data_IF_418233404589
#
_entry.id   IF_418233404589
#
_cell.length_a   1.000
_cell.length_b   1.000
_cell.length_c   1.000
_cell.angle_alpha   90.00
_cell.angle_beta   90.00
_cell.angle_gamma   90.00
#
_symmetry.space_group_name_H-M   'P 1'
#
loop_
_entity.id
_entity.type
_entity.pdbx_description
1 polymer ?
#
# COMPACT_ATOMS: atom_id res chain seq x y z
N UNK A 1 -14.39 -32.21 13.99
CA UNK A 1 -13.49 -31.21 14.52
C UNK A 1 -14.08 -30.18 12.91
N UNK A 2 -14.32 -29.23 13.03
CA UNK A 2 -14.90 -27.95 12.20
C UNK A 2 -13.94 -27.58 11.76
N UNK A 3 -13.43 -28.02 10.39
CA UNK A 3 -12.28 -27.23 9.87
C UNK A 3 -12.42 -25.86 9.84
N UNK A 4 -11.94 -24.80 10.46
CA UNK A 4 -12.62 -23.32 10.85
C UNK A 4 -11.88 -23.23 9.34
N UNK A 5 -12.82 -21.74 8.91
CA UNK A 5 -12.77 -21.54 7.11
C UNK A 5 -11.91 -20.24 7.01
N UNK A 6 -10.43 -20.32 6.36
CA UNK A 6 -9.66 -19.42 6.25
C UNK A 6 -10.09 -18.91 4.68
N UNK A 7 -10.23 -17.83 4.54
CA UNK A 7 -10.18 -17.10 3.96
C UNK A 7 -8.66 -17.00 2.92
N UNK A 8 -7.95 -16.74 3.12
CA UNK A 8 -6.50 -16.68 2.49
C UNK A 8 -6.14 -17.87 1.46
N UNK A 9 -6.56 -19.51 2.14
CA UNK A 9 -7.00 -20.33 1.33
C UNK A 9 -7.93 -20.41 0.57
N UNK A 10 -8.50 -20.34 0.68
CA UNK A 10 -10.02 -20.61 -0.05
C UNK A 10 -10.26 -19.86 -0.78
N UNK A 11 -9.90 -18.22 -0.92
CA UNK A 11 -9.94 -17.44 -1.72
C UNK A 11 -8.88 -16.70 -2.74
N UNK A 12 -7.56 -16.50 -1.86
CA UNK A 12 -6.22 -16.44 -2.10
C UNK A 12 -5.49 -17.45 -2.59
N UNK A 13 -5.33 -18.73 -2.45
CA UNK A 13 -5.23 -20.29 -2.45
C UNK A 13 -3.56 -19.81 -2.30
N UNK A 14 -3.47 -18.88 -0.76
CA UNK A 14 -1.87 -18.82 -0.24
C UNK A 14 -2.33 -20.37 0.95
N UNK A 15 -1.03 -20.97 0.73
CA UNK A 15 -1.23 -22.31 1.43
C UNK A 15 -1.10 -22.36 3.36
N UNK A 16 -1.71 -22.82 3.92
CA UNK A 16 -1.72 -22.96 5.26
C UNK A 16 -0.39 -22.26 6.08
N UNK A 17 -0.22 -21.70 6.78
CA UNK A 17 0.94 -20.81 6.98
C UNK A 17 0.73 -20.83 8.71
N UNK A 18 1.56 -20.85 9.78
CA UNK A 18 1.53 -20.45 10.96
C UNK A 18 1.37 -18.67 11.35
N UNK A 19 1.75 -18.07 10.59
CA UNK A 19 1.73 -16.91 10.57
C UNK A 19 0.87 -16.06 9.09
N UNK A 20 0.53 -15.25 9.10
CA UNK A 20 -0.44 -13.90 8.78
C UNK A 20 0.68 -14.30 7.21
N UNK A 21 -0.14 -13.91 6.13
CA UNK A 21 0.25 -13.60 4.51
C UNK A 21 1.10 -12.23 4.92
N UNK A 22 2.38 -12.03 4.34
CA UNK A 22 2.78 -10.57 4.24
C UNK A 22 2.04 -10.09 3.07
N UNK A 23 2.47 -8.57 2.71
CA UNK A 23 1.75 -7.48 1.88
C UNK A 23 1.57 -8.39 0.42
N UNK A 24 3.39 -8.66 0.13
CA UNK A 24 3.52 -9.51 -1.60
C UNK A 24 2.67 -10.51 -1.56
N UNK A 25 2.07 -11.52 -0.64
CA UNK A 25 1.69 -12.57 -0.59
C UNK A 25 -0.21 -12.75 -0.61
N UNK A 26 -0.21 -11.73 0.07
CA UNK A 26 -1.59 -11.10 0.03
C UNK A 26 -1.91 -11.08 -1.57
N UNK A 27 -1.26 -10.07 -1.95
CA UNK A 27 -1.47 -9.30 -3.90
C UNK A 27 -1.15 -10.13 -4.54
N UNK A 28 -0.10 -11.48 -3.88
CA UNK A 28 -0.06 -12.76 -5.46
C UNK A 28 0.84 -12.00 -5.84
N UNK A 29 2.36 -11.00 -5.53
CA UNK A 29 3.24 -10.19 -6.02
C UNK A 29 4.25 -11.86 -5.94
N UNK A 30 5.49 -11.45 -6.76
CA UNK A 30 6.91 -11.65 -6.58
C UNK A 30 7.11 -10.87 -4.99
N UNK A 31 8.43 -11.12 -4.46
CA UNK A 31 9.03 -9.96 -3.24
C UNK A 31 9.62 -9.43 -3.32
N UNK A 32 9.39 -8.09 -3.38
CA UNK A 32 10.35 -6.59 -3.58
C UNK A 32 9.97 -6.23 -4.84
N UNK A 33 8.63 -6.76 -5.19
CA UNK A 33 8.49 -5.85 -6.53
C UNK A 33 8.33 -4.55 -6.40
N UNK A 34 8.80 -3.56 -7.50
CA UNK A 34 9.26 -2.22 -7.22
C UNK A 34 8.29 -1.33 -8.35
N UNK A 35 7.93 -2.12 -9.47
CA UNK A 35 7.19 -1.72 -10.42
C UNK A 35 5.32 -0.98 -9.73
N UNK A 36 5.30 0.04 -9.81
CA UNK A 36 4.31 0.29 -9.18
C UNK A 36 2.50 0.21 -9.72
N UNK A 37 2.64 -0.16 -11.45
CA UNK A 37 1.49 -0.52 -12.38
C UNK A 37 1.01 -1.94 -12.01
N UNK A 38 2.39 -2.82 -11.63
CA UNK A 38 2.07 -4.51 -11.12
C UNK A 38 1.26 -4.20 -9.98
N UNK A 39 1.69 -3.49 -8.78
CA UNK A 39 1.45 -3.85 -7.64
C UNK A 39 -0.48 -3.01 -7.70
N UNK A 40 -0.29 -1.86 -8.53
CA UNK A 40 -1.69 -1.85 -8.58
C UNK A 40 -2.83 -2.71 -9.20
N UNK A 41 -2.02 -3.63 -10.25
CA UNK A 41 -2.74 -4.55 -10.94
C UNK A 41 -3.42 -5.48 -10.44
N UNK A 42 -2.10 -6.19 -9.29
CA UNK A 42 -2.04 -7.05 -8.84
C UNK A 42 -3.22 -6.87 -7.61
N UNK A 43 -2.99 -5.65 -6.77
CA UNK A 43 -4.12 -5.15 -5.93
C UNK A 43 -5.39 -5.30 -6.45
N UNK A 44 -5.67 -4.51 -7.36
CA UNK A 44 -7.01 -4.05 -8.06
C UNK A 44 -7.69 -6.11 -8.59
N UNK A 45 -7.55 -6.65 -9.11
CA UNK A 45 -7.08 -8.37 -9.31
C UNK A 45 -7.73 -8.74 -8.03
N UNK A 46 -7.30 -8.96 -6.64
CA UNK A 46 -7.51 -9.25 -5.44
C UNK A 46 -9.09 -8.95 -4.91
N UNK A 47 -8.76 -7.28 -5.07
CA UNK A 47 -9.65 -6.97 -4.45
C UNK A 47 -11.48 -6.84 -5.40
N UNK A 48 -10.88 -7.46 -6.56
CA UNK A 48 -12.44 -7.52 -7.33
C UNK A 48 -13.00 -9.09 -7.28
N UNK A 49 -11.87 -10.02 -7.19
CA UNK A 49 -11.98 -11.47 -6.62
C UNK A 49 -12.54 -11.68 -5.26
N UNK A 50 -12.04 -10.91 -4.26
CA UNK A 50 -12.63 -11.21 -2.91
C UNK A 50 -14.41 -10.36 -2.85
N UNK A 51 -13.95 -9.35 -3.68
CA UNK A 51 -15.73 -8.78 -3.59
C UNK A 51 -16.97 -9.66 -3.67
N UNK A 52 -16.44 -10.79 -4.88
CA UNK A 52 -17.21 -11.66 -5.14
C UNK A 52 -17.95 -12.70 -3.72
N UNK A 53 -17.19 -12.41 -3.13
CA UNK A 53 -17.79 -13.12 -1.73
C UNK A 53 -18.32 -12.18 -0.19
N UNK A 54 -18.78 -11.17 -1.21
CA UNK A 54 -19.27 -10.13 0.42
C UNK A 54 -20.73 -10.55 0.36
N UNK A 55 -21.27 -11.56 -0.10
CA UNK A 55 -22.77 -11.91 0.15
C UNK A 55 -22.86 -13.08 0.85
N UNK A 56 -23.30 -13.70 1.50
CA UNK A 56 -23.77 -15.41 2.24
C UNK A 56 -22.97 -15.02 3.70
N UNK A 57 -22.71 -16.42 4.29
CA UNK A 57 -22.06 -16.50 5.29
C UNK A 57 -20.95 -16.35 5.61
N UNK A 58 -20.28 -16.07 5.17
CA UNK A 58 -18.74 -15.52 4.92
C UNK A 58 -18.27 -13.84 4.90
N UNK A 59 -19.50 -13.30 4.41
CA UNK A 59 -19.50 -11.85 4.40
C UNK A 59 -18.41 -10.80 5.24
N UNK A 60 -18.57 -10.90 6.16
CA UNK A 60 -17.46 -10.52 7.51
C UNK A 60 -15.79 -11.11 6.66
N UNK A 61 -15.79 -12.36 6.32
CA UNK A 61 -14.47 -12.51 6.30
C UNK A 61 -14.13 -11.84 4.95
N UNK A 62 -14.96 -11.44 4.29
CA UNK A 62 -14.88 -10.75 2.95
C UNK A 62 -14.39 -9.15 3.07
N UNK A 63 -15.21 -8.59 3.79
CA UNK A 63 -14.61 -7.34 4.37
C UNK A 63 -13.33 -6.85 5.27
N UNK A 64 -13.25 -8.05 5.92
CA UNK A 64 -12.16 -8.23 6.02
C UNK A 64 -10.57 -8.01 5.67
N UNK A 65 -10.67 -8.99 4.63
CA UNK A 65 -10.25 -9.26 3.38
C UNK A 65 -9.32 -8.33 2.65
N UNK A 66 -10.59 -7.67 2.62
CA UNK A 66 -10.73 -6.25 1.44
C UNK A 66 -9.94 -5.38 2.23
N UNK A 67 -9.81 -4.76 3.49
CA UNK A 67 -9.27 -4.33 4.41
C UNK A 67 -8.11 -4.28 4.26
N UNK A 68 -7.55 -5.48 4.73
CA UNK A 68 -6.25 -5.95 4.44
C UNK A 68 -5.32 -5.82 3.02
N UNK A 69 -6.35 -5.74 1.79
CA UNK A 69 -5.44 -5.96 0.26
C UNK A 69 -5.66 -4.51 0.69
N UNK A 70 -6.51 -3.53 0.81
CA UNK A 70 -6.38 -1.87 0.23
C UNK A 70 -4.94 -1.45 1.33
N UNK A 71 -4.74 -1.72 2.64
CA UNK A 71 -3.36 -1.39 3.47
C UNK A 71 -2.52 -1.97 2.67
N UNK A 72 -2.12 -3.30 2.18
CA UNK A 72 -1.23 -3.98 1.62
C UNK A 72 -1.05 -2.87 0.42
N UNK A 73 -1.86 -2.62 -0.72
CA UNK A 73 -1.93 -1.43 -1.44
C UNK A 73 -1.59 -0.04 -1.22
N UNK A 74 -1.75 0.53 -0.01
CA UNK A 74 -1.66 2.01 0.13
C UNK A 74 -0.04 1.58 0.60
N UNK A 75 0.16 0.62 1.42
CA UNK A 75 1.70 0.53 1.63
C UNK A 75 2.60 0.35 0.90
N UNK A 76 2.42 -0.47 0.18
CA UNK A 76 3.73 -0.80 -1.22
C UNK A 76 3.40 -0.15 -2.77
N UNK A 77 2.38 1.21 -2.78
CA UNK A 77 2.61 2.04 -3.82
C UNK A 77 3.22 3.59 -2.60
N UNK A 78 3.71 3.52 -1.61
CA UNK A 78 3.96 4.69 -1.20
C UNK A 78 5.71 4.51 -0.88
N UNK A 79 6.07 4.57 -1.87
CA UNK A 79 7.72 4.62 -1.68
C UNK A 79 8.76 4.58 -0.57
N UNK A 80 7.92 5.69 0.84
CA UNK A 80 8.38 5.55 1.80
C UNK A 80 8.16 4.54 2.89
N UNK A 81 7.02 4.30 2.42
CA UNK A 81 6.30 3.07 3.29
C UNK A 81 6.53 1.90 3.00
N UNK A 82 6.82 1.07 1.78
CA UNK A 82 7.08 0.26 1.19
C UNK A 82 8.37 0.28 1.49
N UNK A 83 9.32 0.91 1.69
CA UNK A 83 11.03 0.93 1.77
C UNK A 83 11.07 0.48 3.37
N UNK A 84 10.47 1.44 4.14
CA UNK A 84 10.00 0.44 5.65
C UNK A 84 9.80 -0.44 6.08
N UNK A 85 8.68 -1.12 5.12
CA UNK A 85 8.83 -2.45 5.24
C UNK A 85 9.29 -3.10 4.75
N UNK A 86 9.75 -2.94 3.31
CA UNK A 86 10.47 -3.89 3.35
C UNK A 86 12.14 -4.50 3.68
N UNK A 87 12.62 -3.50 4.46
CA UNK A 87 13.69 -3.94 5.59
C UNK A 87 13.24 -4.28 6.79
N UNK A 88 11.76 -4.32 6.91
CA UNK A 88 10.90 -4.94 8.06
C UNK A 88 11.05 -6.83 7.81
N UNK A 89 10.78 -7.07 6.46
CA UNK A 89 10.52 -8.19 5.67
C UNK A 89 11.24 -8.51 5.75
N UNK A 90 12.92 -8.00 4.67
CA UNK A 90 14.07 -8.86 5.04
C UNK A 90 14.51 -9.06 6.24
N UNK A 91 14.34 -8.51 7.26
CA UNK A 91 14.52 -9.27 8.66
C UNK A 91 14.03 -9.97 9.58
N UNK A 92 12.43 -10.35 9.20
CA UNK A 92 11.78 -11.23 9.60
C UNK A 92 12.14 -12.35 8.95
N UNK A 93 12.50 -12.59 7.37
CA UNK A 93 12.86 -13.63 6.69
C UNK A 93 14.52 -14.24 6.67
N UNK A 94 15.22 -13.25 7.20
CA UNK A 94 16.83 -13.51 7.43
C UNK A 94 16.94 -13.98 8.73
N UNK A 95 15.38 -13.54 9.67
CA UNK A 95 15.61 -14.32 11.24
C UNK A 95 15.80 -15.59 10.98
N UNK A 96 16.54 -16.44 11.04
CA UNK A 96 16.78 -18.27 11.10
C UNK A 96 15.16 -18.63 12.25
N UNK A 97 14.28 -19.22 12.25
CA UNK A 97 13.86 -19.76 13.31
C UNK A 97 14.66 -20.71 13.79
N UNK A 98 14.11 -20.53 15.46
CA UNK A 98 15.35 -21.29 16.61
C UNK A 98 14.82 -22.60 16.12
N UNK A 99 16.23 -23.15 15.57
CA UNK A 99 16.48 -25.01 15.15
C UNK A 99 16.07 -25.24 16.70
N UNK A 100 15.01 -26.46 16.94
CA UNK A 100 15.03 -26.83 18.23
C UNK A 100 16.20 -28.43 17.74
N UNK A 101 17.19 -28.24 18.49
CA UNK A 101 18.51 -29.47 18.53
C UNK A 101 19.87 -28.91 17.76
N UNK A 102 19.41 -27.85 17.62
CA UNK A 102 21.33 -27.44 17.88
C UNK A 102 21.54 -27.02 19.27
N UNK A 103 22.25 -27.51 20.51
CA UNK A 103 23.06 -27.34 21.41
C UNK A 103 24.12 -26.12 21.34
N UNK A 104 24.00 -25.61 22.40
CA UNK A 104 25.12 -23.83 22.15
C UNK A 104 26.47 -24.64 22.09
N UNK A 105 27.03 -24.93 20.74
CA UNK A 105 28.44 -24.41 20.16
C UNK A 105 28.64 -23.29 20.52
N UNK A 106 29.21 -23.67 22.05
CA UNK A 106 30.34 -22.15 22.61
C UNK A 106 30.85 -21.33 21.47
N UNK A 107 31.10 -20.09 21.36
CA UNK A 107 31.99 -19.41 20.62
C UNK A 107 33.36 -19.80 20.92
N UNK A 108 34.12 -20.43 20.64
CA UNK A 108 35.31 -20.69 20.59
C UNK A 108 36.26 -19.56 20.08
N UNK A 109 36.39 -18.78 21.47
CA UNK A 109 37.21 -17.69 21.32
C UNK A 109 38.32 -18.11 20.75
N UNK A 110 39.17 -18.09 19.34
CA UNK A 110 40.01 -17.83 18.62
C UNK A 110 40.96 -16.93 19.35
N UNK A 111 41.98 -16.88 20.40
CA UNK A 111 42.86 -16.35 20.88
C UNK A 111 43.46 -15.56 19.70
N UNK A 112 43.04 -14.10 19.83
CA UNK A 112 44.61 -13.24 19.27
C UNK A 112 45.35 -12.79 20.25
N UNK A 113 46.57 -13.05 20.40
CA UNK A 113 47.46 -13.08 20.95
C UNK A 113 48.08 -11.72 21.35
N UNK A 114 48.27 -11.29 22.56
CA UNK A 114 48.24 -9.59 22.54
C UNK A 114 50.00 -9.13 22.78
N UNK A 115 50.59 -8.52 21.70
CA UNK A 115 51.49 -7.14 21.80
C UNK A 115 51.46 -6.53 21.81
N UNK A 116 52.47 -5.74 23.53
CA UNK A 116 52.98 -4.33 23.39
C UNK A 116 52.20 -3.28 22.94
N UNK A 117 51.75 -2.76 24.41
CA UNK A 117 52.06 -1.06 24.15
C UNK A 117 53.54 -0.51 24.02
N UNK A 118 53.38 0.87 23.41
CA UNK A 118 54.01 1.98 23.92
C UNK A 118 53.64 3.45 23.36
N UNK A 119 54.23 3.75 24.37
CA UNK A 119 53.53 5.05 24.60
C UNK A 119 52.68 5.67 23.79
N UNK A 120 53.18 7.39 22.90
CA UNK A 120 54.09 8.17 23.13
C UNK A 120 52.65 9.86 23.23
N UNK A 121 52.78 10.13 24.60
CA UNK A 121 52.11 11.59 24.77
C UNK A 121 53.14 12.54 24.00
N UNK A 122 52.77 13.09 23.20
CA UNK A 122 53.25 14.66 23.54
C UNK A 122 52.26 15.72 21.97
N UNK A 123 51.34 16.35 22.45
CA UNK A 123 51.41 17.40 22.91
C UNK A 123 52.65 18.58 21.38
N UNK A 124 51.47 19.72 20.76
CA UNK A 124 51.72 20.47 19.74
C UNK A 124 50.83 21.65 19.57
N UNK A 125 50.48 22.63 20.33
CA UNK A 125 49.24 23.57 19.75
C UNK A 125 50.25 24.60 18.93
N UNK A 126 49.81 24.86 18.23
CA UNK A 126 50.61 26.21 17.15
C UNK A 126 49.52 25.91 15.67
N UNK A 127 48.71 26.92 15.54
CA UNK A 127 48.41 28.23 14.81
C UNK A 127 48.47 28.42 13.89
N UNK A 128 47.44 29.30 13.35
CA UNK A 128 47.77 30.16 12.68
C UNK A 128 46.95 29.99 10.14
N UNK A 129 45.67 30.26 10.64
CA UNK A 129 45.14 31.00 9.50
C UNK A 129 45.47 30.53 7.88
N UNK A 130 43.96 30.83 7.16
CA UNK A 130 43.47 30.96 6.31
C UNK A 130 42.27 31.07 6.18
N UNK A 131 41.17 31.97 6.33
CA UNK A 131 40.72 32.86 5.05
C UNK A 131 39.69 32.02 4.11
N UNK A 132 38.86 32.25 4.69
CA UNK A 132 37.10 31.82 3.24
C UNK A 132 36.58 32.94 3.90
N UNK A 133 35.96 33.98 3.45
CA UNK A 133 35.05 35.09 3.21
C UNK A 133 33.77 34.40 3.18
N UNK A 134 33.01 34.54 4.33
CA UNK A 134 31.51 34.37 4.51
C UNK A 134 31.17 35.12 3.68
N UNK A 135 29.99 35.28 2.77
CA UNK A 135 28.61 35.53 2.71
C UNK A 135 28.55 36.39 1.25
N UNK A 136 27.96 35.36 -0.19
CA UNK A 136 27.18 36.42 -0.59
C UNK A 136 25.69 36.39 -0.71
N UNK A 137 25.12 37.32 -0.25
CA UNK A 137 23.37 37.38 0.43
C UNK A 137 22.83 37.23 -1.13
N UNK A 138 21.49 35.61 -0.44
CA UNK A 138 20.50 36.06 -1.36
C UNK A 138 19.85 37.06 -1.38
N UNK A 139 19.46 37.37 -2.57
CA UNK A 139 18.20 38.62 -3.43
C UNK A 139 16.87 37.86 -4.01
N UNK A 140 15.75 37.81 -3.42
CA UNK A 140 14.77 37.58 -3.87
C UNK A 140 13.95 38.61 -4.87
N UNK A 141 14.55 38.78 -5.80
CA UNK A 141 12.96 40.09 -6.39
C UNK A 141 12.65 39.67 -7.53
N UNK A 142 11.45 39.07 -7.61
CA UNK A 142 10.71 38.72 -9.17
C UNK A 142 9.15 40.15 -8.87
N UNK A 143 9.60 40.84 -9.85
CA UNK A 143 8.15 41.56 -10.38
C UNK A 143 7.37 40.94 -11.28
N UNK A 144 6.33 40.64 -11.46
CA UNK A 144 5.12 40.57 -12.36
C UNK A 144 5.24 40.69 -13.65
N UNK A 145 4.48 39.15 -14.29
CA UNK A 145 3.02 39.47 -15.66
C UNK A 145 3.58 40.60 -16.18
N UNK A 146 4.00 40.33 -18.12
CA UNK A 146 3.32 41.09 -19.14
C UNK A 146 3.23 39.85 -20.23
N UNK A 147 2.15 40.15 -20.42
CA UNK A 147 1.26 39.01 -21.86
C UNK A 147 1.64 39.65 -22.87
N UNK A 148 2.10 38.83 -23.82
CA UNK A 148 1.56 39.99 -25.40
C UNK A 148 1.30 38.74 -25.89
N UNK A 149 -0.04 38.38 -25.97
CA UNK A 149 -0.70 37.54 -27.56
C UNK A 149 -0.44 37.96 -28.53
N UNK A 150 -0.17 36.90 -29.57
CA UNK A 150 -0.12 36.88 -30.73
C UNK A 150 -0.87 35.38 -31.16
N UNK A 151 -2.36 36.25 -31.99
CA UNK A 151 -3.05 35.23 -32.66
C UNK A 151 -2.39 34.77 -33.97
N UNK A 152 -2.43 33.44 -34.41
CA UNK A 152 -2.24 32.72 -35.58
C UNK A 152 -3.24 31.75 -35.90
N UNK A 153 -3.93 32.46 -36.97
CA UNK A 153 -4.83 31.89 -37.63
C UNK A 153 -4.63 31.02 -38.72
N UNK A 154 -4.41 29.49 -38.74
CA UNK A 154 -4.24 28.58 -40.18
C UNK A 154 -4.56 27.18 -39.60
N UNK A 155 -5.72 27.04 -40.56
CA UNK A 155 -6.76 25.66 -40.54
C UNK A 155 -5.51 24.42 -41.18
N UNK A 156 -6.31 23.88 -40.64
CA UNK A 156 -6.73 22.24 -41.38
C UNK A 156 -7.24 21.06 -40.79
N UNK A 157 -8.43 20.77 -40.70
CA UNK A 157 -9.19 19.19 -40.02
C UNK A 157 -9.33 18.22 -41.38
N UNK A 158 -7.93 17.17 -40.89
CA UNK A 158 -8.04 15.89 -42.00
C UNK A 158 -9.02 14.69 -41.39
N UNK A 159 -9.64 15.08 -41.84
CA UNK A 159 -10.93 13.68 -41.59
C UNK A 159 -10.23 12.46 -41.39
N UNK A 160 -9.99 11.86 -41.09
CA UNK A 160 -9.84 10.03 -41.29
C UNK A 160 -10.52 8.98 -40.36
N UNK A 161 -11.65 8.70 -41.23
CA UNK A 161 -12.16 7.27 -40.84
C UNK A 161 -12.42 6.87 -39.82
N UNK A 162 -13.68 6.52 -39.95
CA UNK A 162 -14.72 5.36 -38.54
C UNK A 162 -14.23 4.08 -38.89
N UNK A 163 -13.73 3.48 -37.72
CA UNK A 163 -13.85 1.85 -38.14
C UNK A 163 -15.18 1.41 -36.91
N UNK A 164 -15.81 1.34 -37.81
CA UNK A 164 -17.21 0.11 -37.31
C UNK A 164 -16.65 -0.81 -37.00
N UNK A 165 -17.12 -1.25 -36.14
CA UNK A 165 -16.71 -2.55 -35.30
C UNK A 165 -17.93 -3.06 -34.39
N UNK A 166 -19.12 -3.40 -34.99
CA UNK A 166 -20.66 -4.34 -34.82
C UNK A 166 -20.89 -4.49 -33.67
N UNK A 167 -22.16 -4.34 -32.88
CA UNK A 167 -23.13 -4.12 -32.30
C UNK A 167 -23.51 -5.80 -32.26
N UNK A 168 -22.63 -6.26 -30.91
CA UNK A 168 -23.32 -7.82 -30.44
C UNK A 168 -24.52 -7.23 -29.32
N UNK A 169 -25.48 -7.50 -30.21
CA UNK A 169 -26.82 -6.94 -29.39
C UNK A 169 -27.53 -8.35 -28.69
N UNK A 170 -27.56 -7.95 -27.28
CA UNK A 170 -28.42 -8.55 -26.30
C UNK A 170 -27.89 -8.25 -25.17
N UNK A 171 -29.44 -8.31 -23.90
CA UNK A 171 -30.75 -7.83 -24.07
C UNK A 171 -31.10 -6.92 -22.82
N UNK A 172 -31.67 -6.16 -22.74
CA UNK A 172 -31.71 -4.92 -21.53
C UNK A 172 -32.56 -5.39 -20.62
N UNK A 173 -31.93 -5.73 -19.40
CA UNK A 173 -32.76 -5.66 -17.77
C UNK A 173 -33.06 -4.65 -16.89
N UNK A 174 -32.37 -3.34 -17.51
CA UNK A 174 -32.28 -2.21 -16.39
C UNK A 174 -33.57 -1.61 -16.44
N UNK A 175 -34.93 -1.81 -16.17
CA UNK A 175 -35.48 -0.96 -15.88
C UNK A 175 -36.75 -1.89 -14.78
N UNK A 176 -36.25 -2.39 -13.85
CA UNK A 176 -37.22 -3.22 -12.78
C UNK A 176 -36.03 -2.77 -11.40
N UNK A 177 -35.28 -2.03 -11.16
CA UNK A 177 -34.76 -2.16 -10.23
C UNK A 177 -34.90 -1.12 -9.12
N UNK A 178 -35.05 0.48 -9.90
CA UNK A 178 -35.39 1.91 -9.57
C UNK A 178 -36.64 1.75 -8.18
N UNK A 179 -37.29 0.95 -8.58
CA UNK A 179 -38.35 1.47 -7.47
C UNK A 179 -38.41 0.79 -6.21
N UNK A 180 -37.51 -0.36 -5.70
CA UNK A 180 -37.45 -0.70 -4.42
C UNK A 180 -36.63 0.10 -3.20
N UNK A 181 -35.86 0.45 -3.64
CA UNK A 181 -34.86 1.65 -3.04
C UNK A 181 -35.57 2.91 -2.34
N UNK A 182 -36.76 2.93 -2.68
CA UNK A 182 -37.26 4.33 -2.14
C UNK A 182 -38.23 3.92 -1.03
N UNK A 183 -38.87 2.82 -1.28
CA UNK A 183 -39.55 2.44 -0.05
C UNK A 183 -38.72 1.45 0.88
N UNK A 184 -37.67 0.90 0.85
CA UNK A 184 -37.03 0.31 1.75
C UNK A 184 -36.20 1.64 2.90
N UNK A 185 -35.94 2.54 1.90
CA UNK A 185 -35.58 4.24 2.71
C UNK A 185 -36.73 4.77 3.61
N UNK A 186 -37.46 4.78 3.25
CA UNK A 186 -38.76 5.10 3.33
C UNK A 186 -39.15 4.76 4.89
N UNK A 187 -39.21 3.31 4.87
CA UNK A 187 -39.49 2.20 6.10
C UNK A 187 -38.34 2.19 7.08
N UNK A 188 -36.86 2.50 7.07
CA UNK A 188 -35.83 2.24 7.54
C UNK A 188 -35.89 4.19 8.60
N UNK A 189 -36.22 5.36 7.66
CA UNK A 189 -36.65 6.66 8.52
C UNK A 189 -37.39 6.73 9.04
N UNK A 190 -38.41 5.99 8.65
CA UNK A 190 -39.88 5.56 9.94
C UNK A 190 -39.67 4.79 10.90
N UNK A 191 -38.78 3.87 10.94
CA UNK A 191 -38.18 3.25 12.46
C UNK A 191 -37.22 3.96 12.93
N UNK A 192 -36.60 4.59 12.30
CA UNK A 192 -35.15 5.45 13.16
C UNK A 192 -36.06 6.56 13.98
N UNK A 193 -37.43 7.42 13.26
CA UNK A 193 -38.00 8.24 14.01
C UNK A 193 -38.60 7.72 15.06
N UNK A 194 -39.36 6.41 14.98
CA UNK A 194 -40.28 5.68 16.28
C UNK A 194 -39.23 5.51 17.23
N UNK A 195 -38.05 4.48 16.93
CA UNK A 195 -37.33 4.67 17.71
C UNK A 195 -36.63 5.77 18.74
N UNK A 196 -36.16 6.53 18.31
CA UNK A 196 -36.00 7.53 18.85
C UNK A 196 -36.57 8.42 19.92
N UNK A 197 -38.30 8.05 20.06
CA UNK A 197 -38.83 8.93 20.58
C UNK A 197 -39.68 8.40 22.03
N UNK A 198 -38.89 7.39 22.09
CA UNK A 198 -39.25 6.99 23.83
C UNK A 198 -37.92 7.34 25.07
N UNK A 199 -37.55 8.61 24.61
CA UNK A 199 -36.19 9.01 25.70
C UNK A 199 -37.23 10.71 25.93
N UNK A 200 -38.39 10.60 27.03
CA UNK A 200 -38.77 11.77 27.55
C UNK A 200 -39.21 11.33 28.90
N UNK A 201 -38.41 11.31 30.17
CA UNK A 201 -38.75 11.04 31.35
C UNK A 201 -39.90 11.97 31.97
N UNK A 202 -40.33 11.60 32.32
CA UNK A 202 -41.84 11.79 33.53
C UNK A 202 -41.11 12.13 35.19
#
# INVERSE_FOLDING_TARGET
MAEQFDPYRKWLGIPDQSQHPHHYQLLGLALFEDDPDVIENAANRQMTHVRSFQTGQYASYSQDLLNEIAQAKICLLQPGSKASYDLQLQTKLKSPAPHPGMDPMTPVATTAIPVAAAANTEVATSVRAAAIEQATPVRPNNPVVELPNQANTGSNPVSRRARKRKSNAGLPWLLALGALIGVGLLVAVLMLLLNNNDIAPK
#
